data_IF_629498018652
#
_entry.id   IF_629498018652
#
_cell.length_a   1.000
_cell.length_b   1.000
_cell.length_c   1.000
_cell.angle_alpha   90.00
_cell.angle_beta   90.00
_cell.angle_gamma   90.00
#
_symmetry.space_group_name_H-M   'P 1'
#
loop_
_entity.id
_entity.type
_entity.pdbx_description
1 polymer ?
#
# COMPACT_ATOMS: atom_id res chain seq x y z
N UNK A 1 10.27 19.26 -27.46
CA UNK A 1 9.32 18.84 -26.83
C UNK A 1 10.03 17.64 -25.50
N UNK A 2 10.24 17.74 -24.56
CA UNK A 2 10.81 17.55 -23.59
C UNK A 2 9.74 15.90 -23.12
N UNK A 3 9.72 14.96 -23.20
CA UNK A 3 9.02 13.27 -22.71
C UNK A 3 8.52 13.93 -21.25
N UNK A 4 7.86 14.00 -20.51
CA UNK A 4 7.72 13.93 -19.15
C UNK A 4 8.70 12.81 -17.98
N UNK A 5 8.82 11.78 -18.83
CA UNK A 5 9.62 10.66 -18.28
C UNK A 5 11.71 10.76 -17.93
N UNK A 6 11.91 12.06 -18.49
CA UNK A 6 13.45 11.98 -17.84
C UNK A 6 13.36 13.39 -17.33
N UNK A 7 12.42 13.89 -16.40
CA UNK A 7 12.59 14.22 -15.48
C UNK A 7 11.95 13.11 -13.64
N UNK A 8 11.43 12.66 -14.12
CA UNK A 8 11.12 11.62 -13.06
C UNK A 8 12.57 10.86 -12.51
N UNK A 9 13.55 10.90 -13.60
CA UNK A 9 15.02 9.90 -13.71
C UNK A 9 15.81 11.52 -12.59
N UNK A 10 15.66 12.17 -12.61
CA UNK A 10 16.27 13.59 -11.90
C UNK A 10 15.80 13.44 -10.19
N UNK A 11 14.95 13.23 -9.91
CA UNK A 11 14.16 13.43 -9.02
C UNK A 11 14.44 11.74 -8.31
N UNK A 12 14.20 10.45 -8.83
CA UNK A 12 14.91 9.21 -7.98
C UNK A 12 16.17 9.69 -7.84
N UNK A 13 17.50 10.14 -8.23
CA UNK A 13 18.24 10.32 -7.48
C UNK A 13 18.55 11.10 -6.45
N UNK A 14 17.79 11.98 -5.75
CA UNK A 14 17.84 12.36 -4.72
C UNK A 14 16.79 12.48 -3.63
N UNK A 15 15.85 11.75 -4.07
CA UNK A 15 14.85 11.04 -2.81
C UNK A 15 14.79 9.55 -2.56
N UNK A 16 14.91 8.80 -1.47
CA UNK A 16 14.45 7.48 -1.89
C UNK A 16 13.03 7.07 -2.14
N UNK A 17 13.42 5.40 -2.53
CA UNK A 17 11.87 5.24 -3.04
C UNK A 17 11.93 4.02 -2.43
N UNK A 18 10.53 4.00 -1.81
CA UNK A 18 9.50 2.63 -1.68
C UNK A 18 8.97 2.27 -2.21
N UNK A 19 9.21 1.42 -2.76
CA UNK A 19 8.59 0.71 -4.21
C UNK A 19 7.21 -0.64 -3.54
N UNK A 20 6.26 -0.54 -3.81
CA UNK A 20 4.76 -1.52 -3.75
C UNK A 20 4.51 -2.58 -5.20
N UNK A 21 4.51 -3.28 -4.92
CA UNK A 21 4.13 -4.27 -6.02
C UNK A 21 2.65 -4.35 -6.35
N UNK A 22 2.78 -4.11 -7.70
CA UNK A 22 0.83 -4.14 -8.01
C UNK A 22 0.38 -5.22 -9.09
N UNK A 23 -0.55 -5.60 -9.22
CA UNK A 23 -1.18 -6.75 -10.38
C UNK A 23 -0.48 -6.15 -11.65
N UNK A 24 -0.09 -5.03 -12.12
CA UNK A 24 0.65 -4.77 -13.37
C UNK A 24 2.13 -4.97 -13.69
N UNK A 25 2.85 -5.13 -11.91
CA UNK A 25 4.14 -5.42 -11.74
C UNK A 25 3.96 -7.12 -12.26
N UNK A 26 3.29 -7.60 -11.86
CA UNK A 26 2.96 -8.88 -11.87
C UNK A 26 2.63 -9.67 -13.72
N UNK A 27 1.77 -8.85 -14.26
CA UNK A 27 1.55 -9.41 -15.32
C UNK A 27 2.40 -9.46 -16.99
N UNK A 28 2.48 -10.93 -16.55
CA UNK A 28 3.65 -11.36 -17.94
C UNK A 28 2.75 -11.67 -18.94
N UNK A 29 1.98 -11.93 -19.16
CA UNK A 29 0.60 -11.78 -20.14
C UNK A 29 0.63 -10.35 -21.14
N UNK A 30 1.26 -9.64 -20.68
CA UNK A 30 1.31 -8.23 -22.03
C UNK A 30 2.92 -8.50 -22.49
N UNK A 31 3.70 -8.98 -22.28
CA UNK A 31 5.11 -9.19 -23.37
C UNK A 31 5.16 -10.06 -22.96
N UNK A 32 5.61 -11.18 -24.00
CA UNK A 32 6.63 -12.46 -23.55
C UNK A 32 7.79 -12.42 -23.47
N UNK A 33 8.54 -11.42 -22.75
CA UNK A 33 9.92 -10.82 -22.15
C UNK A 33 9.49 -9.92 -21.34
N UNK A 34 9.05 -9.86 -20.74
CA UNK A 34 8.56 -8.76 -19.77
C UNK A 34 9.86 -9.34 -18.62
N UNK A 35 11.17 -8.73 -18.78
CA UNK A 35 11.78 -9.10 -17.49
C UNK A 35 11.02 -7.16 -17.01
N UNK A 36 10.40 -7.54 -16.01
CA UNK A 36 9.91 -6.47 -14.72
C UNK A 36 11.13 -5.65 -14.37
N UNK A 37 11.78 -4.47 -15.59
CA UNK A 37 12.74 -3.78 -15.36
C UNK A 37 12.50 -3.29 -13.91
N UNK A 38 11.41 -2.77 -13.47
CA UNK A 38 11.15 -1.95 -12.01
C UNK A 38 11.34 -2.84 -10.96
N UNK A 39 11.10 -4.53 -10.77
CA UNK A 39 11.15 -4.85 -9.79
C UNK A 39 12.58 -5.77 -9.45
N UNK A 40 13.25 -6.08 -11.07
CA UNK A 40 14.48 -6.04 -11.26
C UNK A 40 15.46 -5.01 -10.67
N UNK A 41 15.20 -3.85 -11.06
CA UNK A 41 15.85 -2.29 -10.57
C UNK A 41 16.13 -2.62 -9.27
N UNK A 42 14.72 -2.20 -8.71
CA UNK A 42 14.93 -2.25 -7.49
C UNK A 42 15.33 -3.21 -6.52
N UNK A 43 15.18 -4.48 -6.93
CA UNK A 43 15.77 -6.09 -6.76
C UNK A 43 17.58 -5.58 -6.07
N UNK A 44 18.07 -4.89 -7.51
CA UNK A 44 19.75 -4.84 -7.77
C UNK A 44 19.83 -3.70 -6.90
N UNK A 45 19.15 -2.58 -6.48
CA UNK A 45 19.66 -1.57 -5.63
C UNK A 45 19.69 -1.81 -4.04
N UNK A 46 18.98 -2.49 -3.48
CA UNK A 46 18.58 -2.58 -2.03
C UNK A 46 19.55 -4.18 -1.80
N UNK A 47 20.90 -3.61 -1.39
CA UNK A 47 22.28 -4.98 -1.26
C UNK A 47 21.96 -5.69 0.65
N UNK A 48 21.16 -6.34 -0.15
CA UNK A 48 20.82 -7.33 1.62
C UNK A 48 21.22 -8.63 1.19
N UNK A 49 22.12 -9.65 2.36
CA UNK A 49 22.69 -10.52 1.77
C UNK A 49 22.09 -11.84 1.72
N UNK A 50 20.96 -11.36 0.85
CA UNK A 50 20.65 -12.90 0.33
C UNK A 50 20.61 -13.45 -0.87
N UNK A 51 21.05 -12.78 -1.88
CA UNK A 51 21.04 -13.20 -3.40
C UNK A 51 22.00 -14.18 -3.87
N UNK A 52 22.21 -15.29 -2.79
CA UNK A 52 22.41 -16.65 -2.94
C UNK A 52 21.20 -17.55 -4.08
N UNK A 53 20.24 -16.49 -3.88
CA UNK A 53 18.67 -17.38 -4.59
C UNK A 53 18.65 -16.98 -6.00
N UNK A 54 18.96 -17.36 -6.59
CA UNK A 54 18.92 -16.56 -8.46
C UNK A 54 17.68 -16.87 -8.99
N UNK A 55 17.32 -16.10 -9.79
CA UNK A 55 16.60 -15.92 -11.10
C UNK A 55 15.23 -16.73 -10.83
N UNK A 56 14.15 -16.13 -11.17
CA UNK A 56 12.78 -16.89 -11.57
C UNK A 56 12.93 -18.31 -12.32
N UNK A 57 12.98 -19.22 -11.51
CA UNK A 57 13.26 -20.76 -11.56
C UNK A 57 11.63 -21.09 -12.38
N UNK A 58 11.63 -21.41 -13.25
CA UNK A 58 10.08 -22.34 -13.73
C UNK A 58 8.44 -21.35 -13.37
N UNK A 59 9.25 -20.23 -13.81
CA UNK A 59 7.82 -19.14 -13.54
C UNK A 59 7.14 -18.75 -12.28
N UNK A 60 8.07 -19.12 -11.45
CA UNK A 60 7.83 -18.66 -9.54
C UNK A 60 7.93 -17.25 -9.73
N UNK A 61 6.65 -16.41 -9.50
CA UNK A 61 6.96 -14.91 -9.14
C UNK A 61 7.70 -14.31 -8.09
N UNK A 62 8.95 -13.03 -8.16
CA UNK A 62 9.37 -12.96 -7.28
C UNK A 62 8.47 -11.97 -6.18
N UNK A 63 8.39 -12.73 -5.45
CA UNK A 63 7.71 -12.29 -3.92
C UNK A 63 8.48 -10.67 -3.51
N UNK A 64 7.63 -9.58 -3.52
CA UNK A 64 8.33 -8.35 -2.65
C UNK A 64 7.91 -7.66 -1.80
N UNK A 65 8.42 -8.32 -0.45
CA UNK A 65 8.03 -7.86 0.44
C UNK A 65 9.27 -7.41 1.32
N UNK A 66 9.78 -6.39 2.58
CA UNK A 66 10.10 -5.75 3.18
C UNK A 66 9.76 -4.88 4.05
N UNK A 67 10.89 -3.99 4.74
CA UNK A 67 10.89 -2.82 5.95
C UNK A 67 11.56 -1.75 5.41
N UNK A 68 11.10 -0.68 5.76
CA UNK A 68 11.63 0.25 5.68
C UNK A 68 11.48 1.24 6.89
N UNK A 69 12.74 1.92 7.25
CA UNK A 69 12.63 3.22 8.53
C UNK A 69 12.53 4.42 8.14
N UNK A 70 12.03 5.48 8.60
CA UNK A 70 11.90 6.69 7.51
C UNK A 70 11.62 7.36 9.04
N UNK A 71 12.69 8.79 9.40
CA UNK A 71 12.34 8.84 10.89
C UNK A 71 11.86 7.87 12.08
N UNK A 72 10.83 8.40 12.66
CA UNK A 72 10.46 7.63 13.58
C UNK A 72 9.56 6.95 13.15
N UNK A 73 9.13 6.47 12.00
CA UNK A 73 8.26 5.76 10.73
C UNK A 73 8.59 4.42 10.73
N UNK A 74 8.18 3.39 11.16
CA UNK A 74 8.61 1.51 10.41
C UNK A 74 7.57 1.25 9.47
N UNK A 75 8.09 1.49 8.00
CA UNK A 75 7.13 0.68 7.29
C UNK A 75 7.35 -0.55 6.39
N UNK A 76 5.97 -1.40 6.75
CA UNK A 76 5.70 -2.89 6.25
C UNK A 76 5.19 -2.54 4.73
N UNK A 77 6.23 -3.07 3.80
CA UNK A 77 5.72 -3.37 2.32
C UNK A 77 4.81 -4.86 1.91
N UNK A 78 4.17 -4.94 1.81
CA UNK A 78 3.06 -6.33 1.54
C UNK A 78 3.16 -6.03 0.04
N UNK A 79 3.43 -7.76 -0.81
CA UNK A 79 2.75 -8.00 -1.84
C UNK A 79 1.67 -8.41 -1.67
N UNK A 80 0.94 -7.72 -2.16
CA UNK A 80 -0.71 -8.37 -1.92
C UNK A 80 -1.45 -9.10 -3.25
N UNK A 81 -0.53 -9.09 -4.00
CA UNK A 81 -0.94 -10.14 -5.18
C UNK A 81 -0.44 -11.45 -5.05
N UNK A 82 0.56 -11.79 -4.21
CA UNK A 82 1.33 -13.25 -4.07
C UNK A 82 1.08 -13.11 -2.73
N UNK A 83 -0.11 -13.63 -2.37
CA UNK A 83 0.93 -14.09 -1.31
C UNK A 83 0.79 -15.62 -0.63
N UNK A 84 2.09 -15.68 0.20
CA UNK A 84 2.34 -16.90 0.73
C UNK A 84 2.98 -17.22 1.91
N UNK A 85 2.56 -17.96 2.16
CA UNK A 85 3.60 -18.12 3.88
C UNK A 85 4.79 -18.13 4.52
N UNK A 86 5.50 -17.76 3.51
CA UNK A 86 6.82 -16.79 3.96
C UNK A 86 6.71 -15.68 4.22
N UNK A 87 5.87 -14.87 3.42
CA UNK A 87 5.01 -13.81 3.71
C UNK A 87 4.04 -13.50 4.83
N UNK A 88 3.11 -14.08 5.51
CA UNK A 88 2.82 -14.68 6.37
C UNK A 88 3.21 -14.12 7.74
N UNK A 89 4.74 -15.55 7.81
CA UNK A 89 5.38 -15.47 8.51
C UNK A 89 6.41 -14.06 9.23
N UNK A 90 6.97 -13.59 7.54
CA UNK A 90 7.56 -12.28 8.06
C UNK A 90 6.65 -11.39 8.42
N UNK A 91 5.77 -10.94 8.03
CA UNK A 91 4.60 -10.20 9.12
C UNK A 91 4.47 -10.39 10.04
N UNK A 92 4.39 -11.89 10.64
CA UNK A 92 3.90 -12.01 11.94
C UNK A 92 5.57 -11.84 13.41
N UNK A 93 6.63 -12.18 11.81
CA UNK A 93 7.77 -11.84 12.82
C UNK A 93 8.15 -9.90 12.72
N UNK A 94 8.14 -9.71 11.40
CA UNK A 94 8.14 -8.20 11.71
C UNK A 94 6.81 -7.02 12.56
N UNK A 95 5.91 -7.97 12.88
CA UNK A 95 5.02 -7.25 13.85
C UNK A 95 5.20 -7.49 15.04
N UNK A 96 6.23 -8.18 15.79
CA UNK A 96 6.81 -8.29 16.73
C UNK A 96 8.10 -7.77 16.92
N UNK A 97 8.88 -6.77 16.13
CA UNK A 97 10.63 -7.00 16.07
C UNK A 97 10.39 -5.91 17.17
N UNK A 98 11.48 -5.60 17.31
CA UNK A 98 11.67 -4.25 18.48
C UNK A 98 11.47 -3.42 17.78
N UNK A 99 11.86 -3.00 16.52
CA UNK A 99 11.92 -2.07 15.53
C UNK A 99 10.73 -1.57 15.25
N UNK A 100 9.74 -2.50 14.89
CA UNK A 100 8.47 -2.20 14.61
C UNK A 100 7.72 -1.50 15.91
N UNK A 101 8.18 -2.28 17.34
CA UNK A 101 7.30 -1.82 18.54
C UNK A 101 7.88 -0.96 18.96
N UNK A 102 9.24 -0.63 18.81
CA UNK A 102 9.63 1.18 19.32
C UNK A 102 9.52 2.04 18.36
N UNK A 103 8.75 1.96 17.03
CA UNK A 103 8.40 3.00 16.22
C UNK A 103 7.72 3.47 16.37
N UNK A 104 7.45 5.12 16.18
CA UNK A 104 6.73 6.22 16.79
C UNK A 104 5.13 5.60 16.09
N UNK A 105 5.90 5.71 14.73
CA UNK A 105 4.19 5.58 13.85
C UNK A 105 4.55 4.16 12.97
N UNK A 106 3.36 2.90 13.02
CA UNK A 106 3.91 2.09 12.12
C UNK A 106 2.62 2.07 11.11
N UNK A 107 3.37 1.73 10.06
CA UNK A 107 2.51 1.81 8.51
C UNK A 107 2.83 0.65 8.05
N UNK A 108 1.79 0.32 7.01
CA UNK A 108 1.77 -0.77 6.39
C UNK A 108 1.16 -0.05 4.68
N UNK A 109 2.24 -0.54 3.61
CA UNK A 109 1.51 -0.83 2.19
C UNK A 109 1.52 -1.54 1.83
N UNK A 110 0.50 -1.77 0.90
CA UNK A 110 0.47 -2.82 0.22
C UNK A 110 -0.47 -1.97 -1.41
N UNK A 111 -0.39 -2.87 -2.89
CA UNK A 111 -0.98 -2.46 -3.60
C UNK A 111 -2.81 -2.17 -3.41
N UNK A 112 -3.30 -3.63 -3.06
CA UNK A 112 -4.66 -4.14 -3.27
C UNK A 112 -5.04 -3.80 -1.56
N UNK A 113 -5.51 -2.53 -1.19
CA UNK A 113 -6.54 -2.96 -0.41
C UNK A 113 -7.68 -3.67 -0.14
N UNK A 114 -7.64 -4.03 1.78
CA UNK A 114 -8.48 -4.97 2.38
C UNK A 114 -10.09 -4.71 1.83
N UNK A 115 -10.23 -3.42 1.92
CA UNK A 115 -11.73 -2.77 1.36
C UNK A 115 -11.97 -2.25 0.42
N UNK A 116 -12.26 -3.13 -0.82
CA UNK A 116 -12.66 -2.22 -2.20
C UNK A 116 -13.90 -1.82 -1.72
N UNK A 117 -14.37 -0.49 -2.62
CA UNK A 117 -15.78 -0.21 -2.82
C UNK A 117 -15.89 0.07 -3.82
N UNK A 118 -15.79 0.41 -4.78
CA UNK A 118 -15.83 1.18 -6.35
C UNK A 118 -14.60 0.40 -7.46
N UNK A 119 -15.09 -0.04 -8.25
CA UNK A 119 -15.07 -0.64 -9.13
C UNK A 119 -15.62 -1.04 -10.54
N UNK A 120 -15.66 -1.88 -11.23
CA UNK A 120 -16.16 -2.18 -13.05
C UNK A 120 -17.33 -3.16 -12.02
N UNK A 121 -18.47 -3.07 -12.66
CA UNK A 121 -19.40 -3.98 -11.59
C UNK A 121 -19.67 -5.42 -12.28
N UNK A 122 -19.03 -5.10 -13.65
CA UNK A 122 -19.04 -6.46 -14.50
C UNK A 122 -18.19 -7.40 -13.95
N UNK A 123 -16.61 -7.05 -13.62
CA UNK A 123 -15.51 -7.59 -13.50
C UNK A 123 -15.93 -7.88 -11.98
N UNK A 124 -16.30 -7.14 -10.72
CA UNK A 124 -16.33 -7.21 -9.67
C UNK A 124 -17.31 -8.35 -9.12
N UNK A 125 -18.64 -8.93 -10.23
CA UNK A 125 -19.70 -9.93 -9.74
C UNK A 125 -19.05 -11.29 -10.54
N UNK A 126 -18.87 -10.63 -11.72
CA UNK A 126 -18.55 -12.06 -12.82
C UNK A 126 -17.62 -12.79 -12.93
N UNK A 127 -16.31 -11.96 -12.66
CA UNK A 127 -14.74 -12.17 -12.62
C UNK A 127 -14.12 -12.51 -11.52
N UNK A 128 -15.15 -12.44 -10.37
CA UNK A 128 -14.65 -12.62 -8.62
C UNK A 128 -13.57 -11.45 -8.06
N UNK A 129 -13.72 -10.67 -9.42
CA UNK A 129 -12.73 -9.40 -8.39
C UNK A 129 -13.10 -8.97 -7.10
N UNK A 130 -14.03 -9.16 -6.69
CA UNK A 130 -15.02 -8.99 -5.55
C UNK A 130 -13.84 -10.01 -4.14
N UNK A 131 -13.31 -10.55 -4.86
CA UNK A 131 -12.32 -11.68 -3.92
C UNK A 131 -11.20 -11.19 -3.40
N UNK A 132 -11.05 -9.58 -4.31
CA UNK A 132 -9.41 -8.88 -4.09
C UNK A 132 -9.25 -8.59 -2.44
N UNK A 133 -8.60 -8.11 -2.20
CA UNK A 133 -8.11 -8.01 -1.22
C UNK A 133 -8.54 -8.77 0.73
N UNK A 134 -9.23 -10.22 -0.31
CA UNK A 134 -10.45 -11.08 1.16
C UNK A 134 -9.27 -11.38 1.84
N UNK A 135 -7.92 -11.84 1.21
CA UNK A 135 -6.96 -12.38 1.92
C UNK A 135 -6.38 -11.65 3.32
N UNK A 136 -5.82 -10.26 3.05
CA UNK A 136 -5.42 -9.17 3.44
C UNK A 136 -6.65 -9.11 4.46
N UNK A 137 -7.88 -8.95 4.03
CA UNK A 137 -9.03 -8.57 5.35
C UNK A 137 -9.03 -9.36 6.25
N UNK A 138 -9.24 -11.07 5.80
CA UNK A 138 -9.20 -11.92 6.50
C UNK A 138 -8.09 -12.22 7.73
N UNK A 139 -6.99 -12.49 6.93
CA UNK A 139 -5.62 -12.68 7.77
C UNK A 139 -4.98 -11.94 8.37
N UNK A 140 -4.70 -10.63 7.34
CA UNK A 140 -3.35 -9.52 7.85
C UNK A 140 -4.67 -8.23 8.54
N UNK A 141 -5.47 -8.00 8.98
CA UNK A 141 -5.92 -7.10 9.09
C UNK A 141 -6.11 -7.38 10.76
N UNK A 142 -6.31 -8.46 11.16
CA UNK A 142 -7.01 -8.52 12.56
C UNK A 142 -5.11 -8.47 13.07
N UNK A 143 -4.28 -8.92 12.28
CA UNK A 143 -2.76 -8.54 12.90
C UNK A 143 -2.51 -7.11 13.15
N UNK A 144 -2.88 -6.52 11.85
CA UNK A 144 -2.55 -4.94 12.56
C UNK A 144 -3.01 -4.46 13.00
N UNK A 145 -4.18 -4.57 13.36
CA UNK A 145 -5.06 -4.41 14.56
C UNK A 145 -4.39 -4.55 15.84
N UNK A 146 -4.12 -5.91 16.58
CA UNK A 146 -3.61 -6.63 17.55
C UNK A 146 -2.25 -5.58 17.55
N UNK A 147 -1.54 -5.37 16.37
CA UNK A 147 -0.37 -4.70 16.87
C UNK A 147 -0.03 -3.40 16.43
N UNK A 148 -1.15 -3.05 16.37
CA UNK A 148 -1.40 -0.99 17.17
C UNK A 148 -0.49 -1.11 15.40
N UNK A 149 -0.86 -1.25 14.53
CA UNK A 149 -0.98 -0.30 12.83
C UNK A 149 -1.66 1.19 13.23
N UNK A 150 -0.98 2.07 12.40
CA UNK A 150 -1.67 3.49 12.77
C UNK A 150 -2.32 3.83 11.65
N UNK A 151 -1.67 3.32 10.16
CA UNK A 151 -1.92 3.65 8.52
C UNK A 151 -1.63 2.34 7.63
N UNK A 152 -2.50 1.90 7.60
CA UNK A 152 -2.49 1.12 6.27
C UNK A 152 -2.50 1.99 4.63
N UNK A 153 -1.99 2.31 4.07
CA UNK A 153 -2.07 2.94 2.77
C UNK A 153 -1.98 1.73 1.59
N UNK A 154 -3.17 2.57 0.37
CA UNK A 154 -3.29 1.25 -0.15
C UNK A 154 -3.39 2.19 -1.76
N UNK A 155 -3.52 1.23 -3.14
CA UNK A 155 -4.01 1.95 -4.21
C UNK A 155 -4.96 0.77 -4.54
N UNK A 156 -4.24 0.48 -6.18
CA UNK A 156 -5.39 -0.25 -7.16
C UNK A 156 -6.68 0.14 -7.28
N UNK A 157 -7.92 0.76 -6.56
CA UNK A 157 -8.73 1.60 -6.77
C UNK A 157 -8.49 2.91 -6.98
N UNK A 158 -8.80 3.17 -8.22
CA UNK A 158 -8.42 4.62 -8.74
C UNK A 158 -9.29 5.62 -8.31
N UNK A 159 -9.65 6.02 -6.88
CA UNK A 159 -10.02 6.92 -6.32
C UNK A 159 -9.08 7.25 -5.11
N UNK A 160 -9.76 7.93 -4.39
CA UNK A 160 -9.05 8.55 -3.02
C UNK A 160 -10.01 7.45 -1.99
N UNK A 161 -9.96 7.32 -0.56
CA UNK A 161 -10.99 6.87 0.66
C UNK A 161 -10.19 6.77 1.59
N UNK A 162 -10.88 7.14 2.69
CA UNK A 162 -10.65 7.66 3.87
C UNK A 162 -11.15 6.78 5.39
N UNK A 163 -10.93 6.19 5.73
CA UNK A 163 -11.94 5.62 6.85
C UNK A 163 -10.55 5.19 7.99
N UNK A 164 -11.31 5.79 9.34
CA UNK A 164 -10.61 5.11 11.00
C UNK A 164 -11.72 4.73 11.92
N UNK A 165 -11.05 4.00 12.11
CA UNK A 165 -11.97 2.78 13.11
C UNK A 165 -11.23 2.11 14.47
N UNK A 166 -12.10 1.61 15.12
CA UNK A 166 -11.53 1.57 16.40
C UNK A 166 -10.92 -0.09 15.90
N UNK A 167 -9.45 0.11 16.99
CA UNK A 167 -8.85 -1.45 16.63
C UNK A 167 -10.22 -2.80 17.18
N UNK A 168 -10.41 -2.80 18.41
CA UNK A 168 -10.96 -3.71 18.78
C UNK A 168 -12.94 -2.34 19.15
N UNK A 169 -13.56 -2.80 18.61
CA UNK A 169 -15.16 -2.10 19.07
C UNK A 169 -15.71 -2.31 20.19
N UNK A 170 -15.30 -3.58 21.30
CA UNK A 170 -15.23 -3.82 22.53
C UNK A 170 -14.41 -2.97 23.43
N UNK A 171 -13.54 -2.25 22.82
CA UNK A 171 -12.49 -1.31 23.97
C UNK A 171 -12.33 -0.65 23.06
N UNK A 172 -12.94 0.63 24.38
CA UNK A 172 -12.71 2.29 24.15
C UNK A 172 -10.84 2.30 23.88
N UNK A 173 -10.57 1.82 24.80
CA UNK A 173 -9.00 2.06 24.68
C UNK A 173 -8.11 1.41 23.91
N UNK A 174 -8.56 0.72 23.15
CA UNK A 174 -7.73 -0.22 21.86
C UNK A 174 -7.49 1.10 20.97
N UNK A 175 -7.56 2.32 20.65
CA UNK A 175 -7.04 3.87 19.69
C UNK A 175 -7.73 2.87 18.41
N UNK A 176 -7.02 3.97 17.65
CA UNK A 176 -7.85 3.44 15.91
C UNK A 176 -6.96 3.17 15.19
N UNK A 177 -6.92 2.88 13.64
CA UNK A 177 -6.42 2.30 12.49
C UNK A 177 -7.29 2.86 11.18
N UNK A 178 -5.95 4.08 10.78
CA UNK A 178 -6.79 4.40 9.54
C UNK A 178 -6.22 3.84 8.25
N UNK A 179 -7.42 3.75 7.69
CA UNK A 179 -7.13 2.92 6.23
C UNK A 179 -7.57 4.24 5.15
N UNK A 180 -6.27 3.77 4.00
CA UNK A 180 -6.80 4.87 3.00
C UNK A 180 -6.03 3.99 1.70
N UNK A 181 -7.08 4.20 0.63
CA UNK A 181 -7.04 4.28 -0.18
C UNK A 181 -6.76 5.40 -1.53
N UNK A 182 -5.38 5.31 -1.95
CA UNK A 182 -4.54 6.55 -2.58
C UNK A 182 -4.14 6.42 -4.23
N UNK A 183 -5.00 5.45 -5.06
CA UNK A 183 -4.90 4.70 -6.56
C UNK A 183 -5.28 5.98 -7.52
N UNK A 184 -5.40 7.09 -7.20
CA UNK A 184 -6.22 8.41 -8.32
C UNK A 184 -4.77 9.32 -8.86
N UNK A 185 -3.75 8.80 -8.91
CA UNK A 185 -2.52 9.01 -9.03
C UNK A 185 -2.44 8.85 -11.23
N UNK A 186 -3.17 8.70 -11.86
CA UNK A 186 -2.89 8.85 -13.21
C UNK A 186 -4.31 8.13 -14.21
N UNK A 187 -4.39 6.52 -13.18
CA UNK A 187 -4.96 5.50 -14.08
C UNK A 187 -6.56 6.00 -14.47
N UNK A 188 -7.66 5.64 -15.25
CA UNK A 188 -8.93 5.45 -15.03
C UNK A 188 -9.82 5.03 -14.10
N UNK A 189 -10.43 6.41 -13.36
CA UNK A 189 -11.07 6.44 -12.53
C UNK A 189 -12.12 5.46 -12.20
N UNK A 190 -12.11 4.95 -11.24
CA UNK A 190 -13.16 3.94 -10.81
C UNK A 190 -14.49 4.83 -9.83
N UNK A 191 -15.66 4.90 -10.65
CA UNK A 191 -16.56 5.89 -10.62
C UNK A 191 -17.78 5.06 -9.48
N UNK A 192 -18.28 3.60 -9.97
CA UNK A 192 -19.38 3.05 -9.46
C UNK A 192 -19.11 2.72 -8.21
N UNK A 193 -19.78 2.31 -7.54
CA UNK A 193 -19.81 1.81 -6.00
C UNK A 193 -20.47 0.55 -6.10
N UNK A 194 -19.75 -0.78 -5.82
CA UNK A 194 -19.62 -2.14 -5.91
C UNK A 194 -19.75 -2.79 -4.82
N UNK A 195 -19.41 -2.37 -3.63
CA UNK A 195 -19.63 -2.57 -2.13
C UNK A 195 -19.70 -1.29 -0.97
N UNK A 196 -19.97 -1.65 -0.17
CA UNK A 196 -20.11 -0.38 1.29
C UNK A 196 -19.80 -1.43 2.36
N UNK A 197 -18.44 -1.41 3.03
CA UNK A 197 -17.46 -2.07 4.17
C UNK A 197 -18.26 -0.89 5.43
N UNK A 198 -18.38 0.24 4.71
CA UNK A 198 -19.19 1.32 6.58
C UNK A 198 -18.02 1.36 7.13
N UNK A 199 -16.65 1.56 6.31
CA UNK A 199 -15.52 2.23 6.92
C UNK A 199 -15.16 3.71 6.49
N UNK A 200 -15.05 3.78 5.00
CA UNK A 200 -14.43 5.20 5.15
C UNK A 200 -15.79 6.03 5.08
N UNK A 201 -15.10 7.16 5.46
CA UNK A 201 -15.93 8.50 6.05
C UNK A 201 -15.03 9.46 4.48
N UNK A 202 -14.20 9.51 3.82
CA UNK A 202 -13.94 10.15 3.04
C UNK A 202 -13.82 9.87 1.66
N UNK A 203 -14.02 10.08 0.58
CA UNK A 203 -14.03 9.60 -0.70
C UNK A 203 -14.01 10.36 -1.74
N UNK A 204 -13.04 10.28 -2.57
CA UNK A 204 -13.16 11.72 -3.70
C UNK A 204 -12.97 10.80 -4.53
N UNK A 205 -13.56 10.86 -6.00
CA UNK A 205 -13.66 10.60 -7.18
C UNK A 205 -12.92 11.39 -8.52
N UNK A 206 -11.64 11.81 -8.34
CA UNK A 206 -10.77 12.66 -9.19
C UNK A 206 -9.28 12.00 -8.84
N UNK A 207 -8.25 12.82 -9.77
CA UNK A 207 -7.28 12.34 -9.46
C UNK A 207 -6.53 13.44 -8.49
N UNK A 208 -5.49 12.58 -7.42
CA UNK A 208 -4.72 13.41 -6.66
C UNK A 208 -3.72 12.58 -6.54
N UNK A 209 -3.04 13.21 -5.30
CA UNK A 209 -1.65 12.92 -4.31
C UNK A 209 -1.60 13.41 -3.06
N UNK A 210 -0.82 12.47 -2.40
CA UNK A 210 -0.70 12.91 -0.89
C UNK A 210 0.61 13.19 -0.29
N UNK A 211 0.89 13.80 0.37
CA UNK A 211 1.75 14.14 1.40
C UNK A 211 1.69 14.21 2.48
N UNK A 212 2.70 13.00 3.18
CA UNK A 212 2.51 12.32 4.43
C UNK A 212 4.19 13.08 5.46
N UNK A 213 3.87 14.02 6.25
CA UNK A 213 4.65 14.76 7.28
C UNK A 213 4.73 14.35 8.62
N UNK A 214 6.02 13.77 9.13
CA UNK A 214 6.45 13.40 10.74
C UNK A 214 6.97 14.33 11.11
N UNK A 215 6.44 15.11 12.18
CA UNK A 215 7.20 15.91 13.16
C UNK A 215 6.58 16.12 14.50
N UNK A 216 7.40 16.54 15.42
CA UNK A 216 7.10 16.88 16.88
C UNK A 216 5.84 15.63 17.20
N UNK A 217 5.71 14.23 17.07
CA UNK A 217 5.20 13.18 17.75
C UNK A 217 4.05 13.18 16.64
N UNK A 218 3.73 13.91 16.27
CA UNK A 218 2.33 14.41 14.69
C UNK A 218 2.98 13.64 13.61
N UNK A 219 1.84 12.71 12.82
CA UNK A 219 2.14 12.46 11.40
C UNK A 219 1.17 13.10 10.86
N UNK A 220 1.44 14.09 9.78
CA UNK A 220 -0.17 14.99 9.22
C UNK A 220 -0.03 14.48 7.89
N UNK A 221 -1.24 13.67 7.26
CA UNK A 221 -1.65 13.78 6.07
C UNK A 221 -2.08 14.71 5.50
N UNK A 222 -2.16 14.89 4.32
CA UNK A 222 -2.99 15.72 3.44
C UNK A 222 -3.05 15.56 1.82
N UNK A 223 -4.40 15.07 1.59
CA UNK A 223 -4.14 15.03 0.34
C UNK A 223 -4.51 15.85 -1.11
N UNK A 224 -4.18 16.36 -1.93
CA UNK A 224 -4.56 17.49 -2.77
C UNK A 224 -4.78 16.60 -4.14
N UNK A 225 -5.66 17.24 -4.69
CA UNK A 225 -6.05 17.42 -6.02
C UNK A 225 -4.91 18.15 -7.01
N UNK A 226 -5.18 17.67 -8.33
CA UNK A 226 -4.13 18.43 -9.16
C UNK A 226 -3.95 19.97 -9.69
N UNK A 227 -5.01 20.38 -8.92
CA UNK A 227 -4.77 22.20 -8.93
C UNK A 227 -3.93 22.40 -7.84
N UNK A 228 -3.62 21.57 -6.80
CA UNK A 228 -3.09 21.38 -5.36
C UNK A 228 -4.00 21.65 -4.57
N UNK A 229 -5.12 21.97 -4.70
CA UNK A 229 -6.03 22.33 -3.89
C UNK A 229 -6.40 20.85 -2.28
N UNK A 230 -6.55 21.16 -1.51
CA UNK A 230 -6.49 20.17 -0.46
C UNK A 230 -8.04 19.56 -0.22
N UNK A 231 -8.07 18.27 -0.31
CA UNK A 231 -9.38 17.67 -0.59
C UNK A 231 -8.97 16.70 0.48
N UNK A 232 -8.60 16.65 1.37
CA UNK A 232 -8.72 15.48 2.58
C UNK A 232 -7.15 16.08 3.93
N UNK A 233 -7.39 16.26 4.99
CA UNK A 233 -6.46 16.31 5.51
C UNK A 233 -6.18 15.16 7.45
N UNK A 234 -5.63 14.77 7.74
CA UNK A 234 -5.71 14.00 9.39
C UNK A 234 -4.87 14.28 10.19
N UNK A 235 -4.37 14.12 11.01
CA UNK A 235 -3.43 13.54 12.35
C UNK A 235 -3.73 12.25 12.35
N UNK A 236 -2.65 11.73 12.79
CA UNK A 236 -1.91 10.85 13.98
C UNK A 236 -0.96 11.69 15.16
N UNK A 237 -1.34 11.21 16.21
CA UNK A 237 -0.87 11.95 16.93
C UNK A 237 -0.34 10.66 18.63
N UNK A 238 0.99 10.81 19.00
CA UNK A 238 1.58 9.71 19.72
C UNK A 238 2.59 10.59 20.54
#
# INVERSE_FOLDING_TARGET
LFSPLEDAGGYQHRSPLVWVPGNHDHDKARTPDNSNIYADMYHGILTTEGLDAPEVVNGTYHRFYHTASLGSSRIIVLDAECPSAEQSEFLERELQSEAFQSAQFRIVTMHIAPYIEFWDPYTWNEKGEKHWGEHVRLEYDPLFRRHNVDLVISGHQHNYQRGTVQRDPQSADSGSITYTIVGGAGGGLDLVRVENWHMYNVTYLDHHFVSLEVENRELRWTAKNRAGDVIDQFSIVR
#
